data_IF_751061855799
#
_entry.id   IF_751061855799
#
_cell.length_a   1.000
_cell.length_b   1.000
_cell.length_c   1.000
_cell.angle_alpha   90.00
_cell.angle_beta   90.00
_cell.angle_gamma   90.00
#
_symmetry.space_group_name_H-M   'P 1'
#
loop_
_entity.id
_entity.type
_entity.pdbx_description
1 polymer ?
#
# COMPACT_ATOMS: atom_id res chain seq x y z
N UNK A 1 15.56 -0.22 -24.05
CA UNK A 1 14.38 -0.56 -24.21
C UNK A 1 13.92 -1.21 -22.92
N UNK A 2 13.22 -0.14 -22.54
CA UNK A 2 12.25 -0.46 -20.95
C UNK A 2 11.16 -0.19 -21.45
N UNK A 3 10.03 -0.91 -21.43
CA UNK A 3 8.99 -0.85 -22.17
C UNK A 3 8.15 0.58 -21.64
N UNK A 4 7.22 0.66 -22.37
CA UNK A 4 5.95 1.91 -21.68
C UNK A 4 5.27 0.72 -20.99
N UNK A 5 5.33 1.81 -19.29
CA UNK A 5 4.39 0.94 -18.83
C UNK A 5 2.81 1.42 -19.15
N UNK A 6 2.31 0.29 -19.95
CA UNK A 6 0.86 0.41 -20.65
C UNK A 6 0.19 -0.22 -19.64
N UNK A 7 -0.40 0.69 -18.62
CA UNK A 7 -2.15 0.62 -18.25
C UNK A 7 -2.08 1.65 -17.04
N UNK A 8 -2.09 3.05 -17.90
CA UNK A 8 -3.37 4.09 -17.84
C UNK A 8 -4.47 4.03 -18.42
N UNK A 9 -5.06 2.71 -18.22
CA UNK A 9 -6.44 2.49 -19.32
C UNK A 9 -7.05 1.02 -19.06
N UNK A 10 -7.54 1.59 -17.64
CA UNK A 10 -9.19 1.24 -17.79
C UNK A 10 -9.92 1.49 -16.11
N UNK A 11 -10.42 2.91 -16.15
CA UNK A 11 -11.48 3.44 -15.13
C UNK A 11 -12.85 3.23 -15.90
N UNK A 12 -13.13 3.10 -14.91
CA UNK A 12 -15.21 3.00 -15.41
C UNK A 12 -15.92 2.13 -15.75
N UNK A 13 -15.98 0.29 -15.08
CA UNK A 13 -17.22 -0.29 -14.80
C UNK A 13 -17.08 -1.00 -13.78
N UNK A 14 -15.63 -2.03 -13.10
CA UNK A 14 -15.70 -3.23 -12.56
C UNK A 14 -15.09 -2.70 -11.48
N UNK A 15 -14.93 -3.63 -10.23
CA UNK A 15 -14.46 -3.28 -9.10
C UNK A 15 -12.77 -3.93 -9.23
N UNK A 16 -11.79 -2.94 -8.50
CA UNK A 16 -10.88 -3.31 -8.80
C UNK A 16 -10.49 -4.78 -8.15
N UNK A 17 -9.68 -5.30 -8.84
CA UNK A 17 -8.99 -6.62 -8.56
C UNK A 17 -7.96 -6.78 -7.25
N UNK A 18 -7.35 -7.60 -6.69
CA UNK A 18 -6.64 -7.63 -5.91
C UNK A 18 -5.24 -7.46 -6.37
N UNK A 19 -5.04 -7.70 -7.54
CA UNK A 19 -3.69 -7.27 -8.11
C UNK A 19 -3.40 -5.72 -8.35
N UNK A 20 -4.43 -5.15 -8.55
CA UNK A 20 -4.68 -3.46 -9.27
C UNK A 20 -4.72 -2.87 -7.95
N UNK A 21 -5.09 -3.72 -7.00
CA UNK A 21 -5.17 -2.82 -5.32
C UNK A 21 -3.38 -2.86 -5.03
N UNK A 22 -2.50 -4.13 -5.08
CA UNK A 22 -1.59 -4.64 -4.62
C UNK A 22 -0.46 -3.55 -5.55
N UNK A 23 -0.91 -3.57 -7.11
CA UNK A 23 0.36 -2.65 -7.17
C UNK A 23 0.18 -1.22 -7.13
N UNK A 24 -1.37 -0.88 -6.83
CA UNK A 24 -1.25 0.53 -6.27
C UNK A 24 -0.67 0.61 -4.87
N UNK A 25 -1.00 -0.45 -4.05
CA UNK A 25 -0.13 -0.10 -2.55
C UNK A 25 1.63 -0.03 -2.42
N UNK A 26 1.76 -0.91 -3.88
CA UNK A 26 3.43 -0.69 -3.50
C UNK A 26 3.64 0.40 -4.40
N UNK A 27 3.17 0.58 -5.42
CA UNK A 27 3.58 1.78 -5.98
C UNK A 27 3.12 3.19 -5.09
N UNK A 28 2.51 3.31 -4.24
CA UNK A 28 2.33 4.65 -3.22
C UNK A 28 3.56 4.14 -1.81
N UNK A 29 3.94 3.00 -1.54
CA UNK A 29 4.88 2.18 -0.62
C UNK A 29 6.33 2.78 -1.53
N UNK A 30 6.51 2.70 -2.41
CA UNK A 30 7.43 3.07 -3.25
C UNK A 30 8.07 4.51 -3.67
N UNK A 31 7.10 4.73 -4.29
CA UNK A 31 7.20 6.34 -4.55
C UNK A 31 7.39 7.48 -3.34
N UNK A 32 7.15 6.89 -2.18
CA UNK A 32 6.86 7.87 -1.00
C UNK A 32 8.74 7.69 -0.21
N UNK A 33 9.10 6.60 -0.50
CA UNK A 33 10.38 6.00 0.39
C UNK A 33 10.81 5.35 1.58
N UNK A 34 11.81 5.01 2.26
CA UNK A 34 12.06 4.22 2.74
C UNK A 34 11.05 4.66 3.99
N UNK A 35 11.01 4.33 5.30
CA UNK A 35 10.19 4.76 6.34
C UNK A 35 9.22 5.81 6.29
N UNK A 36 8.78 5.95 5.04
CA UNK A 36 7.38 7.11 4.82
C UNK A 36 6.50 6.66 5.13
N UNK A 37 5.02 6.90 5.74
CA UNK A 37 3.92 6.16 5.75
C UNK A 37 2.41 6.96 4.56
N UNK A 38 1.62 6.00 4.60
CA UNK A 38 0.43 6.92 3.70
C UNK A 38 -1.24 6.08 4.49
N UNK A 39 -2.19 6.64 3.56
CA UNK A 39 -3.01 5.89 4.67
C UNK A 39 -4.07 4.99 3.48
N UNK A 40 -4.20 3.97 3.49
CA UNK A 40 -5.16 3.02 2.62
C UNK A 40 -6.29 3.92 2.00
N UNK A 41 -7.08 4.33 2.28
CA UNK A 41 -8.09 5.25 1.62
C UNK A 41 -7.41 6.13 0.38
N UNK A 42 -5.55 6.64 0.86
CA UNK A 42 -5.36 7.14 -0.38
C UNK A 42 -5.05 6.54 -1.98
N UNK A 43 -4.63 4.67 -1.27
CA UNK A 43 -4.89 3.89 -3.12
C UNK A 43 -6.01 3.72 -3.20
N UNK A 44 -7.24 3.37 -2.28
CA UNK A 44 -8.63 3.18 -2.41
C UNK A 44 -9.22 4.03 -3.86
N UNK A 45 -8.64 5.91 -3.26
CA UNK A 45 -9.05 6.95 -4.29
C UNK A 45 -7.91 7.20 -5.42
N UNK A 46 -7.55 6.50 -5.55
CA UNK A 46 -6.64 5.92 -6.78
C UNK A 46 -7.18 5.20 -7.85
N UNK A 47 -8.10 4.23 -7.04
CA UNK A 47 -8.29 3.21 -7.58
C UNK A 47 -9.96 3.09 -8.21
N UNK A 48 -11.30 3.72 -7.32
CA UNK A 48 -12.31 4.30 -7.81
C UNK A 48 -12.52 5.10 -7.20
N UNK A 49 -13.88 5.98 -7.61
CA UNK A 49 -14.77 7.08 -6.81
C UNK A 49 -15.74 6.74 -5.97
N UNK A 50 -15.80 5.53 -6.01
CA UNK A 50 -16.54 4.68 -5.10
C UNK A 50 -15.59 4.21 -4.30
N UNK A 51 -14.73 4.67 -3.13
CA UNK A 51 -13.59 3.82 -2.21
C UNK A 51 -13.90 3.52 -0.88
N UNK A 52 -15.25 3.88 -0.41
CA UNK A 52 -15.20 3.23 0.87
C UNK A 52 -15.83 1.69 0.90
N UNK A 53 -16.54 1.63 0.03
CA UNK A 53 -16.91 -0.09 -0.23
C UNK A 53 -15.58 -0.86 -0.34
N UNK A 54 -14.78 -0.41 -1.01
CA UNK A 54 -13.73 -0.86 -1.26
C UNK A 54 -12.41 -1.28 -0.31
N UNK A 55 -12.71 -0.65 1.34
CA UNK A 55 -11.55 -1.02 2.24
C UNK A 55 -11.11 -1.18 2.75
N UNK A 56 -12.11 -2.80 3.23
CA UNK A 56 -12.11 -3.94 3.49
C UNK A 56 -11.06 -4.84 2.91
N UNK A 57 -11.12 -4.82 1.33
CA UNK A 57 -10.69 -5.54 0.51
C UNK A 57 -9.10 -4.69 0.65
N UNK A 58 -8.70 -3.86 0.80
CA UNK A 58 -7.53 -3.03 0.49
C UNK A 58 -6.91 -3.43 1.81
N UNK A 59 -7.33 -3.88 3.19
CA UNK A 59 -7.06 -3.88 4.70
C UNK A 59 -6.32 -5.65 4.02
N UNK A 60 -7.15 -6.15 3.29
CA UNK A 60 -6.93 -7.70 3.25
C UNK A 60 -5.68 -7.76 2.50
N UNK A 61 -5.44 -7.26 0.99
CA UNK A 61 -4.14 -7.08 0.12
C UNK A 61 -3.18 -6.39 0.70
N UNK A 62 -3.43 -5.67 1.61
CA UNK A 62 -2.00 -4.47 2.80
C UNK A 62 -1.43 -5.66 3.56
N UNK A 63 -2.33 -6.64 4.09
CA UNK A 63 -2.39 -7.91 5.11
C UNK A 63 -1.35 -8.72 3.94
N UNK A 64 -1.26 -9.06 3.06
CA UNK A 64 -0.56 -10.10 2.37
C UNK A 64 0.63 -9.65 1.31
N UNK A 65 1.20 -8.17 1.59
CA UNK A 65 2.12 -7.93 1.11
C UNK A 65 3.18 -7.65 2.16
N UNK A 66 4.23 -6.74 1.63
CA UNK A 66 5.41 -6.97 2.44
C UNK A 66 5.34 -5.09 2.90
N UNK A 67 4.07 -5.00 3.63
CA UNK A 67 3.98 -3.60 3.98
C UNK A 67 3.56 -3.64 5.86
N UNK A 68 4.13 -2.63 6.29
CA UNK A 68 3.98 -2.79 7.74
C UNK A 68 2.68 -1.59 8.00
N UNK A 69 1.57 -2.30 8.57
CA UNK A 69 0.46 -1.41 9.02
C UNK A 69 0.69 -0.69 10.87
N UNK A 70 0.55 0.51 11.01
CA UNK A 70 0.68 1.11 12.02
C UNK A 70 -0.65 1.98 12.28
N UNK A 71 -0.84 2.15 13.91
CA UNK A 71 -1.64 3.23 14.80
C UNK A 71 -0.72 3.87 15.46
N UNK A 72 -0.86 5.17 15.15
CA UNK A 72 0.24 5.60 16.54
C UNK A 72 1.73 5.68 16.51
N UNK A 73 1.94 4.76 15.39
CA UNK A 73 3.45 4.56 15.52
C UNK A 73 3.82 2.84 15.85
N UNK A 74 2.00 2.33 16.10
CA UNK A 74 2.67 0.50 17.04
C UNK A 74 1.73 0.11 16.05
N UNK A 75 2.96 -1.55 15.37
CA UNK A 75 2.08 -1.47 14.59
C UNK A 75 1.00 -2.86 15.06
N UNK A 76 0.32 -2.49 13.76
CA UNK A 76 -1.25 -3.94 14.03
C UNK A 76 -1.36 -4.36 12.92
N UNK A 77 -2.36 -4.94 12.72
CA UNK A 77 -3.00 -6.11 11.90
C UNK A 77 -4.03 -5.31 11.18
N UNK A 78 -3.78 -4.83 9.95
CA UNK A 78 -4.68 -4.22 8.88
C UNK A 78 -6.10 -4.40 8.80
N UNK A 79 -6.32 -5.74 9.38
CA UNK A 79 -7.60 -6.54 9.11
C UNK A 79 -8.50 -5.95 10.00
N UNK A 80 -7.91 -6.17 11.40
CA UNK A 80 -8.38 -6.22 12.40
C UNK A 80 -8.62 -4.83 13.06
N UNK A 81 -7.65 -4.04 12.80
CA UNK A 81 -7.54 -2.51 13.44
C UNK A 81 -8.48 -1.89 12.92
N UNK A 82 -8.87 -1.18 14.41
CA UNK A 82 -9.70 -0.26 13.90
C UNK A 82 -9.88 0.87 14.02
N UNK A 83 -10.08 1.69 12.78
CA UNK A 83 -9.95 3.20 12.45
C UNK A 83 -8.43 3.43 11.68
N UNK A 84 -8.64 4.60 11.66
CA UNK A 84 -7.67 4.76 10.83
C UNK A 84 -6.19 3.88 11.00
N UNK A 85 -5.47 3.82 9.97
CA UNK A 85 -4.12 3.26 9.83
C UNK A 85 -3.04 3.51 9.09
N UNK A 86 -1.78 3.79 9.22
CA UNK A 86 -0.95 4.01 8.26
C UNK A 86 -0.33 2.85 7.83
N UNK A 87 -0.10 2.92 6.80
CA UNK A 87 1.06 1.37 5.52
C UNK A 87 2.20 2.66 5.25
N UNK A 88 3.27 1.68 5.49
CA UNK A 88 4.92 1.58 4.72
C UNK A 88 5.12 0.63 4.35
N UNK A 89 6.02 1.00 3.39
CA UNK A 89 7.24 -1.07 3.15
C UNK A 89 8.37 -0.91 4.30
N UNK A 90 7.54 -2.38 4.76
CA UNK A 90 8.70 -3.55 5.79
C UNK A 90 10.17 -2.96 5.25
N UNK A 91 10.94 -2.57 6.52
CA UNK A 91 12.70 -2.13 6.04
C UNK A 91 12.85 -3.24 5.06
N UNK A 92 13.85 -3.43 4.21
CA UNK A 92 14.60 -4.68 3.42
C UNK A 92 15.50 -4.96 4.63
N UNK A 93 15.60 -5.93 5.00
CA UNK A 93 16.41 -6.80 6.35
C UNK A 93 18.02 -6.12 5.89
N UNK A 94 18.20 -6.01 4.89
CA UNK A 94 19.92 -6.04 4.85
C UNK A 94 20.27 -4.09 4.86
N UNK A 95 19.17 -3.63 5.10
CA UNK A 95 18.74 -1.91 5.08
C UNK A 95 19.75 -1.92 6.65
N UNK A 96 19.41 -2.29 7.48
CA UNK A 96 19.55 -2.23 8.64
C UNK A 96 20.78 -2.69 9.29
N UNK A 97 21.68 -3.62 8.71
CA UNK A 97 22.73 -4.26 8.58
C UNK A 97 24.04 -2.98 8.16
N UNK A 98 23.59 -2.07 7.22
CA UNK A 98 24.28 -1.24 6.22
C UNK A 98 24.38 0.11 6.93
N UNK A 99 23.37 0.65 7.50
CA UNK A 99 23.53 1.59 8.29
C UNK A 99 24.59 2.13 9.90
N UNK A 100 25.18 0.83 10.16
CA UNK A 100 25.77 0.74 11.09
C UNK A 100 27.44 0.80 10.89
N UNK A 101 27.58 1.23 10.10
CA UNK A 101 29.26 1.70 9.21
C UNK A 101 29.97 2.94 9.04
N UNK A 102 28.88 3.85 9.34
CA UNK A 102 29.35 5.29 9.07
C UNK A 102 29.60 5.45 10.32
#
# INVERSE_FOLDING_TARGET
MTGPHAQAVYLSAMTPTDEEIAQMLLQLARSRGPGKTFCPSEAARALTSDWRPLMPRIRDVAAALPLIATQKGIPVDPVNARGPIRLRLAPDPDQGRRASRG
#
